data_IF_218218069339
#
_entry.id   IF_218218069339
#
_cell.length_a   1.000
_cell.length_b   1.000
_cell.length_c   1.000
_cell.angle_alpha   90.00
_cell.angle_beta   90.00
_cell.angle_gamma   90.00
#
_symmetry.space_group_name_H-M   'P 1'
#
loop_
_entity.id
_entity.type
_entity.pdbx_description
1 polymer ?
#
# COMPACT_ATOMS: atom_id res chain seq x y z
N UNK A 1 -11.69 -26.04 11.41
CA UNK A 1 -11.23 -24.85 11.09
C UNK A 1 -11.43 -23.61 10.50
N UNK A 2 -11.82 -22.84 11.20
CA UNK A 2 -12.60 -21.73 10.43
C UNK A 2 -11.37 -20.88 10.29
N UNK A 3 -11.69 -19.65 8.89
CA UNK A 3 -10.80 -18.75 8.34
C UNK A 3 -9.99 -18.64 9.57
N UNK A 4 -10.30 -17.95 9.95
CA UNK A 4 -9.97 -17.34 10.93
C UNK A 4 -8.36 -17.91 11.87
N UNK A 5 -8.96 -19.23 12.07
CA UNK A 5 -8.01 -19.81 12.69
C UNK A 5 -6.59 -20.27 11.91
N UNK A 6 -7.13 -20.89 10.48
CA UNK A 6 -6.14 -21.11 9.48
C UNK A 6 -5.30 -19.81 9.52
N UNK A 7 -5.61 -18.56 9.20
CA UNK A 7 -4.86 -17.14 9.02
C UNK A 7 -3.81 -17.09 10.34
N UNK A 8 -4.33 -17.07 11.42
CA UNK A 8 -3.73 -17.02 12.79
C UNK A 8 -2.55 -18.56 12.74
N UNK A 9 -2.93 -19.19 12.22
CA UNK A 9 -2.09 -20.42 11.92
C UNK A 9 -0.98 -20.08 11.52
N UNK A 10 -0.99 -19.86 10.32
CA UNK A 10 -0.09 -19.52 9.34
C UNK A 10 0.56 -20.65 8.72
N UNK A 11 0.28 -21.97 8.97
CA UNK A 11 1.13 -22.79 8.81
C UNK A 11 1.83 -22.75 7.24
N UNK A 12 1.50 -22.36 5.98
CA UNK A 12 2.51 -21.80 4.52
C UNK A 12 3.49 -21.32 4.97
N UNK A 13 3.84 -20.43 6.21
CA UNK A 13 4.90 -19.57 6.76
C UNK A 13 4.57 -18.26 5.55
N UNK A 14 3.31 -17.78 5.41
CA UNK A 14 2.90 -16.89 4.47
C UNK A 14 3.84 -15.11 5.40
N UNK A 15 3.92 -14.52 4.29
CA UNK A 15 3.92 -12.68 4.64
C UNK A 15 2.90 -12.55 5.54
N UNK A 16 3.18 -12.17 6.78
CA UNK A 16 1.90 -11.47 7.85
C UNK A 16 1.58 -10.21 7.29
N UNK A 17 2.63 -9.82 6.39
CA UNK A 17 1.59 -8.34 6.00
C UNK A 17 1.34 -8.58 4.72
N UNK A 18 1.81 -8.78 3.75
CA UNK A 18 1.03 -8.68 2.34
C UNK A 18 0.51 -9.82 2.03
N UNK A 19 0.67 -11.15 2.20
CA UNK A 19 0.06 -12.42 1.91
C UNK A 19 -0.83 -13.12 2.59
N UNK A 20 -0.33 -13.22 4.05
CA UNK A 20 -1.25 -13.82 4.95
C UNK A 20 -2.90 -12.97 5.52
N UNK A 21 -3.82 -12.70 4.65
CA UNK A 21 -4.62 -12.14 5.06
C UNK A 21 -6.01 -13.19 3.91
N UNK A 22 -7.08 -12.91 4.80
CA UNK A 22 -8.49 -13.38 4.88
C UNK A 22 -8.68 -12.44 3.07
N UNK A 23 -9.17 -12.88 1.87
CA UNK A 23 -10.13 -12.25 1.27
C UNK A 23 -11.37 -12.84 0.70
N UNK A 24 -12.59 -11.58 0.31
CA UNK A 24 -14.10 -11.80 0.53
C UNK A 24 -14.49 -10.86 -0.62
N UNK A 25 -15.32 -11.75 -1.31
CA UNK A 25 -15.60 -10.98 -2.58
C UNK A 25 -16.88 -10.68 -2.16
N UNK A 26 -17.56 -9.48 -2.68
CA UNK A 26 -18.89 -9.35 -2.78
C UNK A 26 -19.50 -9.15 -4.07
N UNK A 27 -20.43 -10.19 -4.30
CA UNK A 27 -21.08 -10.34 -6.04
C UNK A 27 -22.41 -9.28 -5.86
N UNK A 28 -22.45 -8.42 -7.20
CA UNK A 28 -23.71 -7.58 -7.03
C UNK A 28 -23.27 -6.00 -7.37
N UNK A 29 -24.23 -5.48 -7.71
CA UNK A 29 -24.20 -3.95 -7.73
C UNK A 29 -23.61 -3.40 -6.54
N UNK A 30 -22.63 -2.14 -6.34
CA UNK A 30 -21.98 -1.37 -5.24
C UNK A 30 -22.62 -0.44 -5.76
N UNK A 31 -23.42 -0.01 -4.43
CA UNK A 31 -23.55 1.56 -4.52
C UNK A 31 -22.48 2.45 -3.09
N UNK A 32 -21.77 3.31 -3.88
CA UNK A 32 -20.63 3.93 -2.90
C UNK A 32 -21.20 4.77 -1.76
N UNK A 33 -22.26 5.29 -1.93
CA UNK A 33 -22.82 6.37 -1.01
C UNK A 33 -23.62 5.15 -0.10
N UNK A 34 -23.82 4.48 -0.74
CA UNK A 34 -25.20 3.90 0.66
C UNK A 34 -24.63 2.22 1.41
N UNK A 35 -23.21 1.60 0.50
CA UNK A 35 -22.98 0.76 0.99
C UNK A 35 -21.40 0.26 1.04
N UNK A 36 -20.59 1.93 1.26
CA UNK A 36 -19.01 2.04 1.41
C UNK A 36 -19.14 3.15 2.91
N UNK A 37 -18.89 2.45 4.31
CA UNK A 37 -18.75 3.27 4.94
C UNK A 37 -17.98 4.78 5.31
N UNK A 38 -16.64 4.60 4.49
CA UNK A 38 -15.70 5.13 4.20
C UNK A 38 -14.59 4.25 3.27
N UNK A 39 -14.24 5.69 2.71
CA UNK A 39 -12.84 5.82 1.64
C UNK A 39 -11.64 5.86 2.25
N UNK A 40 -11.04 5.24 2.75
CA UNK A 40 -9.71 5.86 3.35
C UNK A 40 -8.05 5.83 2.44
N UNK A 41 -7.66 7.18 2.23
CA UNK A 41 -6.56 7.60 1.49
C UNK A 41 -5.53 7.40 2.28
N UNK A 42 -4.46 7.32 1.86
CA UNK A 42 -2.92 7.56 2.11
C UNK A 42 -2.68 9.30 1.87
N UNK A 43 -2.45 10.04 3.20
CA UNK A 43 -1.44 11.36 2.91
C UNK A 43 -1.20 11.84 1.70
N UNK A 44 -0.31 11.19 1.28
CA UNK A 44 0.47 11.67 -0.17
C UNK A 44 -1.14 11.96 -1.28
N UNK A 45 -2.04 12.00 -1.12
CA UNK A 45 -2.91 12.01 -2.59
C UNK A 45 -3.57 13.22 -1.73
N UNK A 46 -3.58 14.31 -0.68
CA UNK A 46 -4.01 15.65 -0.37
C UNK A 46 -3.84 15.92 -1.32
N UNK A 47 -4.72 17.11 -1.77
CA UNK A 47 -5.04 17.97 -2.61
C UNK A 47 -4.86 17.78 -4.34
N UNK A 48 -4.76 16.58 -4.54
CA UNK A 48 -4.42 15.51 -5.64
C UNK A 48 -6.07 15.25 -6.24
N UNK A 49 -5.89 14.88 -7.58
CA UNK A 49 -7.04 14.45 -8.81
C UNK A 49 -8.05 13.29 -7.66
N UNK A 50 -7.03 12.74 -6.78
CA UNK A 50 -7.30 11.34 -6.41
C UNK A 50 -8.42 11.93 -5.11
N UNK A 51 -8.40 12.65 -4.57
CA UNK A 51 -8.99 13.33 -3.29
C UNK A 51 -10.12 14.10 -3.51
N UNK A 52 -9.57 14.43 -5.08
CA UNK A 52 -11.37 15.82 -5.54
C UNK A 52 -12.66 14.51 -5.87
N UNK A 53 -11.53 13.26 -6.47
CA UNK A 53 -12.61 12.41 -6.90
C UNK A 53 -13.11 11.31 -6.09
N UNK A 54 -12.54 10.95 -5.07
CA UNK A 54 -13.11 10.70 -3.70
C UNK A 54 -14.06 11.03 -3.01
N UNK A 55 -13.88 12.88 -3.01
CA UNK A 55 -14.93 13.70 -2.58
C UNK A 55 -16.06 13.57 -3.04
N UNK A 56 -15.97 13.18 -4.34
CA UNK A 56 -17.38 12.86 -5.38
C UNK A 56 -18.69 11.52 -5.41
N UNK A 57 -17.73 10.85 -4.27
CA UNK A 57 -18.41 9.61 -4.33
C UNK A 57 -19.55 9.25 -3.11
N UNK A 58 -19.77 10.10 -2.50
CA UNK A 58 -21.15 10.51 -1.48
C UNK A 58 -20.88 9.84 -0.09
N UNK A 59 -19.64 9.06 -0.08
CA UNK A 59 -19.20 8.47 1.56
C UNK A 59 -18.30 9.30 2.49
N UNK A 60 -17.83 9.29 3.67
CA UNK A 60 -16.73 9.60 4.39
C UNK A 60 -15.97 9.17 3.56
N UNK A 61 -14.60 10.59 4.06
CA UNK A 61 -13.38 10.43 3.23
C UNK A 61 -12.53 10.63 4.58
N UNK A 62 -11.43 9.68 4.82
CA UNK A 62 -10.59 9.32 6.03
C UNK A 62 -9.13 9.08 5.17
N UNK A 63 -8.33 9.19 6.29
CA UNK A 63 -7.21 9.37 6.06
C UNK A 63 -5.91 7.98 7.33
N UNK A 64 -5.48 7.40 6.52
CA UNK A 64 -4.48 6.08 7.29
C UNK A 64 -3.42 7.62 7.47
N UNK A 65 -2.42 6.61 8.77
CA UNK A 65 -0.96 7.12 9.00
C UNK A 65 -0.26 7.74 7.94
N UNK A 66 0.00 6.56 6.80
CA UNK A 66 0.76 6.85 5.24
C UNK A 66 1.79 6.04 5.26
N UNK A 67 2.02 5.70 4.09
CA UNK A 67 3.26 5.06 3.74
C UNK A 67 4.60 5.72 3.21
N UNK A 68 5.73 6.25 3.77
CA UNK A 68 6.55 6.68 3.43
C UNK A 68 8.09 5.82 3.52
N UNK A 69 8.59 5.05 2.24
CA UNK A 69 9.97 4.30 2.34
C UNK A 69 11.05 5.17 2.05
N UNK A 70 11.85 5.44 3.51
CA UNK A 70 12.76 6.24 2.68
C UNK A 70 13.99 5.05 2.14
N UNK A 71 15.02 5.43 1.56
CA UNK A 71 16.19 5.28 0.39
C UNK A 71 17.14 4.79 1.91
N UNK A 72 17.11 4.73 2.67
CA UNK A 72 18.03 4.10 3.93
C UNK A 72 18.02 2.99 3.99
N UNK A 73 16.61 2.20 3.54
CA UNK A 73 15.94 0.70 3.66
C UNK A 73 16.47 0.19 1.98
N UNK A 74 16.72 0.94 1.52
CA UNK A 74 17.17 0.24 0.43
C UNK A 74 17.93 -1.12 0.67
N UNK A 75 18.78 -1.55 1.38
CA UNK A 75 19.15 -2.80 1.62
C UNK A 75 18.75 -4.22 1.96
N UNK A 76 17.68 -3.74 2.43
CA UNK A 76 16.59 -4.43 3.34
C UNK A 76 15.64 -4.94 1.65
N UNK A 77 15.17 -3.72 1.29
CA UNK A 77 14.28 -3.84 -0.56
C UNK A 77 15.13 -4.86 -1.00
N UNK A 78 16.58 -4.32 -1.11
CA UNK A 78 17.28 -5.37 -1.93
C UNK A 78 16.96 -6.90 -1.58
N UNK A 79 17.17 -7.48 -0.06
CA UNK A 79 17.45 -8.33 0.21
C UNK A 79 15.95 -9.32 -0.01
N UNK A 80 14.51 -8.48 0.41
CA UNK A 80 13.45 -9.06 0.11
C UNK A 80 12.66 -8.75 -1.07
N UNK A 81 13.29 -8.23 -2.13
CA UNK A 81 12.38 -8.34 -3.80
C UNK A 81 13.48 -7.79 -4.59
N UNK A 82 15.30 -8.39 -4.64
CA UNK A 82 15.83 -8.22 -5.11
C UNK A 82 16.54 -7.04 -5.38
N UNK A 83 18.19 -7.12 -5.82
CA UNK A 83 18.61 -5.74 -6.33
C UNK A 83 17.85 -4.57 -6.89
N UNK A 84 17.04 -5.19 -8.12
CA UNK A 84 16.59 -4.63 -9.27
C UNK A 84 15.29 -3.91 -8.92
N UNK A 85 14.83 -4.50 -7.71
CA UNK A 85 13.58 -3.38 -6.98
C UNK A 85 14.65 -2.44 -6.29
N UNK A 86 15.25 -2.36 -6.04
CA UNK A 86 15.89 -1.22 -5.05
C UNK A 86 16.00 -0.57 -6.25
N UNK A 87 17.24 -0.83 -6.70
CA UNK A 87 17.28 0.04 -7.68
C UNK A 87 15.93 1.25 -8.75
N UNK A 88 15.03 0.41 -8.86
CA UNK A 88 13.83 0.55 -9.08
C UNK A 88 13.41 1.95 -8.32
N UNK A 89 12.95 1.86 -6.88
CA UNK A 89 12.86 2.36 -5.94
C UNK A 89 13.50 3.97 -5.86
N UNK A 90 14.93 3.57 -6.28
CA UNK A 90 15.93 4.59 -5.94
C UNK A 90 15.84 5.61 -6.99
N UNK A 91 15.05 4.84 -8.13
CA UNK A 91 15.02 5.53 -9.88
C UNK A 91 13.59 6.24 -9.30
N UNK A 92 12.55 6.54 -8.32
CA UNK A 92 11.65 6.95 -8.49
C UNK A 92 11.59 7.20 -7.25
N UNK A 93 12.27 7.47 -6.70
CA UNK A 93 12.02 8.38 -5.09
C UNK A 93 12.03 9.92 -5.58
N UNK A 94 11.81 10.68 -4.57
CA UNK A 94 11.37 12.20 -4.79
C UNK A 94 12.09 12.68 -2.99
N UNK A 95 13.24 13.53 -2.90
CA UNK A 95 13.74 14.12 -1.94
C UNK A 95 13.98 12.79 -1.10
N UNK A 96 14.68 11.69 -1.43
CA UNK A 96 15.20 9.93 -1.18
C UNK A 96 13.61 9.27 -0.45
N UNK A 97 12.92 9.72 -0.88
CA UNK A 97 10.90 9.00 -0.16
C UNK A 97 10.34 8.58 -1.65
N UNK A 98 10.07 7.59 -1.24
CA UNK A 98 8.99 6.94 -2.01
C UNK A 98 7.71 6.55 -1.21
N UNK A 99 6.48 7.14 -1.93
CA UNK A 99 4.92 6.99 -0.95
C UNK A 99 4.25 6.43 -1.94
N UNK A 100 3.01 6.10 -2.13
CA UNK A 100 1.94 5.61 -3.03
C UNK A 100 1.80 6.45 -4.09
N UNK A 101 1.89 7.53 -4.19
CA UNK A 101 2.04 8.04 -4.90
C UNK A 101 3.13 8.35 -5.96
N UNK A 102 4.70 8.31 -5.75
CA UNK A 102 5.32 8.25 -6.59
C UNK A 102 5.36 7.01 -7.29
N UNK A 103 4.97 5.51 -7.21
CA UNK A 103 4.86 4.14 -7.65
C UNK A 103 3.55 4.85 -8.62
N UNK A 104 2.07 5.65 -8.10
CA UNK A 104 1.27 5.68 -9.51
C UNK A 104 1.84 6.04 -10.70
N UNK A 105 2.58 7.75 -10.18
CA UNK A 105 3.16 8.41 -11.62
C UNK A 105 4.10 7.16 -11.94
N UNK A 106 4.69 6.44 -11.77
CA UNK A 106 6.04 6.04 -12.70
C UNK A 106 5.63 4.49 -12.83
N UNK A 107 4.16 4.03 -12.48
CA UNK A 107 3.74 2.85 -13.27
C UNK A 107 3.60 3.04 -15.04
N UNK A 108 3.23 3.98 -15.48
CA UNK A 108 3.12 4.02 -16.88
C UNK A 108 4.08 4.28 -17.82
N UNK A 109 5.22 5.08 -17.24
CA UNK A 109 6.19 5.49 -17.97
C UNK A 109 7.43 4.50 -17.47
N UNK A 110 7.79 4.06 -15.99
CA UNK A 110 9.13 3.57 -15.79
C UNK A 110 8.81 2.13 -15.35
N UNK A 111 8.10 1.87 -15.05
CA UNK A 111 7.09 0.74 -13.89
C UNK A 111 6.58 -0.26 -14.51
N UNK A 112 6.41 -1.48 -14.63
CA UNK A 112 5.71 -2.05 -15.40
C UNK A 112 5.30 -2.60 -13.90
N UNK A 113 3.95 -3.85 -13.91
CA UNK A 113 2.78 -4.00 -13.15
C UNK A 113 3.81 -4.85 -12.30
N UNK A 114 4.34 -5.68 -12.80
CA UNK A 114 5.33 -6.14 -11.84
C UNK A 114 6.29 -5.97 -10.85
N UNK A 115 6.91 -4.83 -11.56
CA UNK A 115 7.91 -3.95 -10.67
C UNK A 115 6.89 -2.73 -9.62
N UNK A 116 6.13 -2.36 -10.11
CA UNK A 116 5.21 -1.48 -9.64
C UNK A 116 4.49 -2.61 -8.22
N UNK A 117 4.24 -3.69 -8.69
CA UNK A 117 3.46 -4.78 -7.13
C UNK A 117 4.79 -4.98 -6.43
N UNK A 118 6.25 -5.05 -6.82
CA UNK A 118 7.25 -5.54 -5.90
C UNK A 118 8.07 -3.93 -4.68
N UNK A 119 7.27 -2.80 -5.91
CA UNK A 119 8.11 -1.60 -4.96
C UNK A 119 6.97 -1.34 -4.38
N UNK A 120 6.21 -1.82 -4.21
CA UNK A 120 4.72 -1.20 -3.25
C UNK A 120 4.39 -2.42 -2.29
N UNK A 121 5.39 -3.68 -2.59
CA UNK A 121 5.44 -4.96 -1.09
C UNK A 121 6.62 -4.06 -0.27
N UNK A 122 7.63 -3.43 -0.85
CA UNK A 122 8.54 -2.85 0.16
C UNK A 122 8.39 -1.95 0.92
N UNK A 123 7.28 -0.51 0.07
CA UNK A 123 7.26 0.48 0.75
C UNK A 123 5.76 0.10 1.90
N UNK A 124 4.75 -1.35 1.50
CA UNK A 124 3.99 -1.43 2.67
C UNK A 124 4.85 -1.72 3.34
N UNK A 125 5.86 -2.61 3.49
CA UNK A 125 6.79 -3.18 4.50
C UNK A 125 7.36 -2.41 5.18
N UNK A 126 8.03 -1.34 4.87
CA UNK A 126 9.50 -0.66 5.07
C UNK A 126 8.92 0.86 5.37
N UNK A 127 8.15 1.32 4.89
CA UNK A 127 7.56 2.51 5.03
C UNK A 127 6.49 2.63 5.88
N UNK A 128 6.05 1.95 6.58
CA UNK A 128 4.78 1.91 7.74
C UNK A 128 5.59 3.27 8.51
N UNK A 129 5.18 4.38 9.39
CA UNK A 129 5.00 4.94 10.25
C UNK A 129 4.38 4.18 11.50
N UNK A 130 5.52 3.84 12.26
CA UNK A 130 5.21 3.30 13.27
C UNK A 130 4.46 3.71 14.10
N UNK A 131 3.10 3.54 14.30
CA UNK A 131 2.15 3.68 15.41
C UNK A 131 2.81 4.23 16.74
N UNK A 132 2.89 5.70 16.96
CA UNK A 132 3.29 5.80 18.15
C UNK A 132 2.31 5.05 19.23
N UNK A 133 2.64 4.20 20.13
CA UNK A 133 1.67 3.55 21.08
C UNK A 133 1.71 4.51 22.15
N UNK A 134 0.50 4.92 22.18
CA UNK A 134 0.06 6.02 23.24
C UNK A 134 0.35 4.96 24.94
N UNK A 135 1.53 5.72 25.30
CA UNK A 135 1.22 4.92 26.52
C UNK A 135 0.32 4.96 27.72
#
# INVERSE_FOLDING_TARGET
MSLIELAKANVPNLDDVLDNYIEAHVHGTLQVSADVEAIVLDPCYRDTAVERAALTLGCILEWHDGFRLSLDHLGSCAQFRGPTVAEAISRISIDGVVTPLEIGTARDVVLDYQMAKWVWHCVARFGRIASVSDN
#
